data_IF_602502458958
#
_entry.id   IF_602502458958
#
_cell.length_a   1.000
_cell.length_b   1.000
_cell.length_c   1.000
_cell.angle_alpha   90.00
_cell.angle_beta   90.00
_cell.angle_gamma   90.00
#
_symmetry.space_group_name_H-M   'P 1'
#
loop_
_entity.id
_entity.type
_entity.pdbx_description
1 polymer ?
#
# COMPACT_ATOMS: atom_id res chain seq x y z
N UNK A 1 7.03 25.67 -24.36
CA UNK A 1 7.50 24.48 -24.53
C UNK A 1 6.15 23.54 -23.77
N UNK A 2 5.97 22.40 -24.40
CA UNK A 2 4.42 21.57 -24.11
C UNK A 2 4.86 20.93 -23.12
N UNK A 3 4.46 21.82 -22.08
CA UNK A 3 4.39 21.17 -20.36
C UNK A 3 3.70 20.13 -20.37
N UNK A 4 3.50 18.86 -19.89
CA UNK A 4 2.50 17.90 -18.72
C UNK A 4 1.25 18.73 -18.25
N UNK A 5 0.13 18.13 -18.23
CA UNK A 5 -0.89 19.31 -17.50
C UNK A 5 -2.20 17.85 -17.11
N UNK A 6 -2.22 17.83 -15.78
CA UNK A 6 -3.06 17.57 -14.93
C UNK A 6 -4.43 17.54 -15.31
N UNK A 7 -5.04 16.74 -15.52
CA UNK A 7 -6.79 16.22 -15.67
C UNK A 7 -7.18 15.94 -14.86
N UNK A 8 -8.60 16.37 -14.09
CA UNK A 8 -9.20 15.42 -13.03
C UNK A 8 -10.22 15.39 -13.33
N UNK A 9 -11.23 14.50 -12.75
CA UNK A 9 -12.74 14.62 -12.83
C UNK A 9 -13.09 14.94 -11.55
N UNK A 10 -12.03 15.00 -10.65
CA UNK A 10 -12.20 15.30 -9.03
C UNK A 10 -13.17 16.55 -8.77
N UNK A 11 -14.16 16.95 -7.72
CA UNK A 11 -14.48 18.08 -7.62
C UNK A 11 -13.82 18.89 -6.46
N UNK A 12 -13.11 19.40 -6.84
CA UNK A 12 -11.61 20.39 -5.96
C UNK A 12 -12.53 21.22 -5.23
N UNK A 13 -13.59 21.87 -5.67
CA UNK A 13 -14.79 23.01 -4.61
C UNK A 13 -14.90 22.11 -3.52
N UNK A 14 -15.61 20.67 -3.69
CA UNK A 14 -15.67 20.01 -2.62
C UNK A 14 -14.88 19.45 -1.81
N UNK A 15 -13.72 19.16 -2.32
CA UNK A 15 -12.56 19.31 -1.59
C UNK A 15 -12.09 20.23 -0.56
N UNK A 16 -12.36 21.21 -0.98
CA UNK A 16 -11.66 22.56 -0.80
C UNK A 16 -12.90 22.75 0.11
N UNK A 17 -14.35 22.61 0.43
CA UNK A 17 -15.15 22.35 1.36
C UNK A 17 -15.26 21.72 2.26
N UNK A 18 -14.30 20.47 2.50
CA UNK A 18 -14.24 19.68 3.30
C UNK A 18 -13.28 19.63 4.05
N UNK A 19 -12.12 20.14 3.20
CA UNK A 19 -10.95 20.91 3.95
C UNK A 19 -11.15 22.11 5.31
N UNK A 20 -11.98 22.95 4.59
CA UNK A 20 -12.39 24.12 5.17
C UNK A 20 -13.37 23.96 6.44
N UNK A 21 -13.87 22.61 6.66
CA UNK A 21 -15.02 22.05 7.61
C UNK A 21 -14.12 21.11 8.60
N UNK A 22 -12.92 20.71 8.47
CA UNK A 22 -12.33 19.90 9.30
C UNK A 22 -10.92 20.29 9.13
N UNK A 23 -10.26 20.75 9.90
CA UNK A 23 -9.12 21.37 10.30
C UNK A 23 -7.84 20.16 10.82
N UNK A 24 -8.57 19.03 11.02
CA UNK A 24 -7.68 17.41 11.53
C UNK A 24 -7.59 16.55 10.17
N UNK A 25 -8.46 17.18 9.04
CA UNK A 25 -8.22 15.83 7.78
C UNK A 25 -7.57 16.55 6.74
N UNK A 26 -6.38 15.56 6.51
CA UNK A 26 -5.30 15.92 5.43
C UNK A 26 -5.82 15.26 3.89
N UNK A 27 -5.81 15.59 2.83
CA UNK A 27 -6.12 14.84 1.63
C UNK A 27 -4.90 14.76 0.99
N UNK A 28 -4.95 14.12 0.18
CA UNK A 28 -3.73 13.27 -0.42
C UNK A 28 -4.25 12.76 -1.58
N UNK A 29 -3.58 12.92 -3.09
CA UNK A 29 -3.72 12.49 -4.06
C UNK A 29 -2.97 11.18 -4.67
N UNK A 30 -4.31 9.98 -4.51
CA UNK A 30 -3.23 8.60 -4.68
C UNK A 30 -3.27 8.50 -6.46
N UNK A 31 -2.22 7.72 -6.82
CA UNK A 31 -1.67 7.73 -8.07
C UNK A 31 -1.76 6.20 -7.51
N UNK A 32 -2.52 5.43 -8.80
CA UNK A 32 -2.47 4.27 -9.34
C UNK A 32 -3.70 3.91 -9.26
N UNK A 33 -4.54 2.45 -8.59
CA UNK A 33 -4.86 2.00 -8.88
C UNK A 33 -5.10 0.65 -9.65
N UNK A 34 -5.78 -1.13 -8.98
CA UNK A 34 -6.04 -1.80 -10.47
C UNK A 34 -6.55 -1.31 -11.49
N UNK A 35 -5.88 -2.03 -12.76
CA UNK A 35 -6.17 -1.49 -13.99
C UNK A 35 -5.78 -0.12 -14.07
N UNK A 36 -4.89 0.11 -12.91
CA UNK A 36 -4.35 2.08 -13.34
C UNK A 36 -3.44 2.15 -14.45
N UNK A 37 -2.90 3.20 -14.90
CA UNK A 37 -1.65 3.45 -16.02
C UNK A 37 -0.46 3.40 -14.94
N UNK A 38 0.26 2.82 -15.74
CA UNK A 38 1.64 3.35 -14.67
C UNK A 38 2.13 4.90 -15.27
N UNK A 39 3.12 5.40 -14.73
CA UNK A 39 3.62 6.71 -15.26
C UNK A 39 4.54 6.34 -16.59
N UNK A 40 4.15 7.20 -17.50
CA UNK A 40 4.62 6.65 -19.28
C UNK A 40 6.07 6.58 -19.57
N UNK A 41 6.83 6.07 -19.58
CA UNK A 41 7.96 5.68 -20.08
C UNK A 41 8.62 6.86 -20.76
N UNK A 42 9.36 7.13 -20.05
CA UNK A 42 10.33 8.63 -21.42
C UNK A 42 10.81 8.64 -23.08
N UNK A 43 10.76 7.55 -23.18
CA UNK A 43 10.68 6.68 -24.50
C UNK A 43 9.30 7.20 -25.30
N UNK A 44 8.18 7.22 -24.52
CA UNK A 44 6.82 7.15 -24.97
C UNK A 44 6.41 8.51 -25.88
N UNK A 45 7.59 9.76 -25.01
CA UNK A 45 6.73 11.08 -25.03
C UNK A 45 7.30 11.38 -26.79
N UNK A 46 5.44 12.35 -27.37
CA UNK A 46 5.62 12.38 -28.43
C UNK A 46 6.73 13.70 -28.70
N UNK A 47 6.37 14.56 -27.52
CA UNK A 47 7.30 15.68 -27.49
C UNK A 47 8.93 15.91 -27.74
N UNK A 48 9.95 14.41 -27.18
CA UNK A 48 11.27 14.33 -26.91
C UNK A 48 11.47 14.66 -25.61
N UNK A 49 10.56 14.71 -24.80
CA UNK A 49 11.45 15.93 -23.44
C UNK A 49 10.55 14.15 -22.06
N UNK A 50 11.91 13.94 -21.58
CA UNK A 50 11.52 12.41 -20.71
C UNK A 50 10.63 13.07 -19.71
N UNK A 51 9.50 12.57 -19.38
CA UNK A 51 8.93 12.67 -18.31
C UNK A 51 9.43 12.35 -16.99
N UNK A 52 10.73 12.52 -15.85
CA UNK A 52 11.28 12.08 -14.89
C UNK A 52 10.67 12.29 -13.83
N UNK A 53 10.28 11.91 -12.94
CA UNK A 53 9.71 12.15 -11.51
C UNK A 53 9.86 13.18 -10.83
N UNK A 54 10.53 14.10 -10.83
CA UNK A 54 10.91 15.75 -10.80
C UNK A 54 9.90 15.99 -11.99
N UNK A 55 10.13 15.93 -12.97
CA UNK A 55 9.29 16.58 -13.53
C UNK A 55 7.61 15.93 -13.51
N UNK A 56 7.31 15.35 -12.71
CA UNK A 56 5.84 14.91 -12.46
C UNK A 56 5.60 15.52 -11.34
N UNK A 57 6.13 15.70 -10.47
CA UNK A 57 6.31 16.29 -9.48
C UNK A 57 5.75 17.81 -9.46
N UNK A 58 6.50 18.57 -10.71
CA UNK A 58 6.77 19.97 -11.06
C UNK A 58 5.21 19.89 -11.46
N UNK A 59 4.93 19.11 -12.34
CA UNK A 59 3.23 19.38 -12.91
C UNK A 59 2.59 19.19 -11.62
N UNK A 60 3.08 18.23 -10.79
CA UNK A 60 1.73 18.09 -9.82
C UNK A 60 1.58 19.26 -8.64
N UNK A 61 2.79 20.09 -8.50
CA UNK A 61 2.79 21.13 -7.45
C UNK A 61 2.35 22.17 -8.26
N UNK A 62 2.54 22.64 -9.77
CA UNK A 62 1.97 23.50 -10.64
C UNK A 62 0.22 23.28 -10.64
N UNK A 63 -0.19 22.13 -11.03
CA UNK A 63 -1.49 21.73 -10.85
C UNK A 63 -2.13 22.25 -9.54
N UNK A 64 -1.89 21.74 -8.03
CA UNK A 64 -1.83 22.43 -6.90
C UNK A 64 -1.90 23.61 -6.41
N UNK A 65 -1.01 24.43 -6.79
CA UNK A 65 -0.78 25.89 -6.57
C UNK A 65 -2.00 26.58 -7.41
N UNK A 66 -2.40 25.99 -8.03
CA UNK A 66 -3.38 27.02 -9.11
C UNK A 66 -4.43 27.05 -8.92
N UNK A 67 -4.68 25.59 -8.25
CA UNK A 67 -6.04 25.14 -7.30
C UNK A 67 -6.41 25.77 -6.31
N UNK A 68 -5.48 26.33 -5.44
CA UNK A 68 -5.60 26.66 -4.45
C UNK A 68 -5.34 25.53 -3.26
N UNK A 69 -4.26 24.90 -3.23
CA UNK A 69 -3.59 23.42 -2.86
C UNK A 69 -4.75 22.41 -2.19
N UNK A 70 -5.33 21.94 -3.57
CA UNK A 70 -6.40 21.11 -2.71
C UNK A 70 -6.16 19.66 -2.25
N UNK A 71 -4.52 19.20 -2.44
CA UNK A 71 -4.10 18.16 -1.35
C UNK A 71 -3.13 18.95 -0.84
N UNK A 72 -2.91 18.16 0.54
CA UNK A 72 -1.81 18.33 1.38
C UNK A 72 -0.74 17.26 0.65
N UNK A 73 -0.73 16.73 -0.08
CA UNK A 73 0.56 15.72 -0.49
C UNK A 73 -0.19 14.41 -1.67
N UNK A 74 0.78 13.18 -1.77
CA UNK A 74 0.26 12.08 -2.50
C UNK A 74 -0.29 10.79 -1.63
N UNK A 75 -0.57 9.83 -2.58
CA UNK A 75 -0.20 8.38 -2.48
C UNK A 75 0.27 7.70 -3.06
N UNK A 76 0.93 6.64 -2.88
CA UNK A 76 1.58 5.73 -4.37
C UNK A 76 0.66 4.46 -3.81
N UNK A 77 -0.63 4.11 -4.84
CA UNK A 77 -0.73 2.87 -4.85
C UNK A 77 -1.06 2.44 -6.25
N UNK A 78 -0.03 2.55 -6.76
CA UNK A 78 0.68 1.60 -8.32
C UNK A 78 0.02 -0.08 -8.07
N UNK A 79 -0.54 -0.55 -9.00
CA UNK A 79 -0.89 -1.76 -9.12
C UNK A 79 -0.95 -2.55 -10.27
N UNK A 80 -0.86 -3.66 -10.46
CA UNK A 80 -1.22 -5.13 -11.19
C UNK A 80 -2.12 -3.96 -12.39
N UNK A 81 -2.43 -5.24 -13.55
CA UNK A 81 -3.66 -4.96 -14.22
C UNK A 81 -4.14 -6.80 -13.99
N UNK A 82 -5.42 -6.74 -14.68
CA UNK A 82 -6.28 -8.07 -14.56
C UNK A 82 -5.61 -8.72 -16.27
N UNK A 83 -5.80 -7.84 -17.26
CA UNK A 83 -5.12 -8.41 -18.43
C UNK A 83 -3.50 -8.91 -18.64
N UNK A 84 -2.66 -9.83 -18.33
CA UNK A 84 -1.80 -10.40 -17.99
C UNK A 84 -0.58 -9.54 -18.84
N UNK A 85 -1.24 -8.92 -20.08
CA UNK A 85 -0.35 -8.75 -21.22
C UNK A 85 -0.41 -7.31 -21.80
N UNK A 86 -1.02 -6.52 -20.55
CA UNK A 86 -1.20 -5.01 -20.49
C UNK A 86 0.45 -4.86 -19.94
N UNK A 87 0.98 -3.76 -21.05
CA UNK A 87 2.21 -2.74 -19.72
C UNK A 87 2.19 -3.17 -18.80
N UNK A 88 1.29 -2.45 -18.10
CA UNK A 88 1.45 -2.14 -16.26
C UNK A 88 1.09 -3.43 -15.54
N UNK A 89 0.93 -5.04 -15.89
CA UNK A 89 1.22 -5.99 -15.30
C UNK A 89 2.57 -6.33 -15.21
N UNK A 90 3.60 -5.41 -14.93
CA UNK A 90 5.01 -5.32 -14.60
C UNK A 90 5.37 -3.78 -14.39
N UNK A 91 6.24 -3.54 -12.89
CA UNK A 91 6.79 -2.42 -13.25
C UNK A 91 7.59 -2.35 -13.72
N UNK A 92 8.46 -1.05 -14.73
CA UNK A 92 9.67 -0.68 -15.18
C UNK A 92 10.57 -0.27 -13.92
N UNK A 93 11.67 -0.17 -13.90
CA UNK A 93 12.40 0.26 -13.14
C UNK A 93 12.33 2.26 -13.43
N UNK A 94 11.81 2.39 -14.24
CA UNK A 94 11.78 4.10 -14.61
C UNK A 94 10.18 4.13 -13.75
N UNK A 95 9.23 3.44 -14.27
CA UNK A 95 7.82 3.39 -13.21
C UNK A 95 8.27 4.12 -11.65
N UNK A 96 9.45 3.06 -11.33
CA UNK A 96 9.75 3.22 -9.77
C UNK A 96 10.51 4.31 -9.34
N UNK A 97 11.61 4.21 -10.47
CA UNK A 97 12.39 5.69 -10.47
C UNK A 97 11.34 7.43 -10.28
N UNK A 98 10.35 6.91 -11.25
CA UNK A 98 9.27 7.84 -11.12
C UNK A 98 8.48 8.38 -9.56
N UNK A 99 8.21 7.24 -9.03
CA UNK A 99 7.95 6.94 -7.53
C UNK A 99 9.02 7.89 -6.50
N UNK A 100 10.08 7.20 -6.91
CA UNK A 100 11.57 7.92 -5.87
C UNK A 100 11.84 9.47 -5.98
N UNK A 101 11.51 9.76 -7.11
CA UNK A 101 11.79 11.18 -7.52
C UNK A 101 11.36 12.01 -7.39
N UNK A 102 9.97 12.05 -7.22
CA UNK A 102 9.02 12.25 -7.30
C UNK A 102 8.20 13.13 -5.80
N UNK A 103 8.89 11.78 -5.20
CA UNK A 103 8.71 11.46 -3.44
C UNK A 103 9.27 12.22 -3.10
N UNK A 104 10.73 12.57 -3.28
CA UNK A 104 12.06 12.91 -2.73
C UNK A 104 11.74 14.69 -3.09
N UNK A 105 11.22 14.90 -3.95
CA UNK A 105 10.61 16.39 -4.59
C UNK A 105 9.67 16.71 -3.37
N UNK A 106 8.37 16.02 -3.61
CA UNK A 106 7.30 15.99 -3.05
C UNK A 106 8.04 17.00 -1.34
N UNK A 107 8.64 15.58 -0.81
CA UNK A 107 8.79 15.51 0.27
C UNK A 107 9.63 17.08 1.05
N UNK A 108 11.14 17.48 -0.08
CA UNK A 108 11.43 18.33 -0.03
C UNK A 108 10.66 19.67 0.14
N UNK A 109 9.38 19.88 -0.30
CA UNK A 109 8.58 21.14 -0.68
C UNK A 109 7.84 21.22 0.87
N UNK A 110 7.27 20.01 1.35
CA UNK A 110 6.47 19.86 2.67
C UNK A 110 5.84 19.06 2.43
N UNK A 111 5.68 18.44 1.32
CA UNK A 111 4.27 17.70 1.07
C UNK A 111 4.15 16.45 2.32
N UNK A 112 3.25 15.91 2.30
CA UNK A 112 2.99 14.60 2.97
C UNK A 112 3.18 13.58 1.53
N UNK A 113 4.18 12.63 2.05
CA UNK A 113 4.08 11.29 0.86
C UNK A 113 3.95 10.09 1.33
N UNK A 114 2.90 9.52 1.21
CA UNK A 114 2.26 8.40 1.66
C UNK A 114 2.61 6.72 0.15
N UNK A 115 2.33 5.63 0.81
CA UNK A 115 2.25 4.42 -0.23
C UNK A 115 1.39 3.73 0.51
N UNK A 116 1.05 2.70 -0.43
CA UNK A 116 0.10 2.00 -0.14
C UNK A 116 0.50 0.40 -0.60
N UNK A 117 1.26 -0.19 -0.47
CA UNK A 117 1.55 -1.55 -0.96
C UNK A 117 0.79 -2.56 -0.60
N UNK A 118 0.18 -3.07 -1.59
CA UNK A 118 -0.30 -4.47 -1.44
C UNK A 118 0.85 -5.54 -0.45
N UNK A 119 0.20 -6.44 0.25
CA UNK A 119 0.98 -7.30 0.92
C UNK A 119 2.41 -8.11 0.40
N UNK A 120 1.98 -8.61 -0.76
CA UNK A 120 2.95 -9.33 -1.93
C UNK A 120 3.68 -8.24 -1.97
N UNK A 121 3.31 -6.73 -2.56
CA UNK A 121 4.37 -5.83 -2.81
C UNK A 121 5.61 -5.24 -1.97
N UNK A 122 5.58 -5.71 -0.77
CA UNK A 122 6.10 -5.39 0.52
C UNK A 122 6.08 -6.72 1.48
N UNK A 123 6.32 -7.61 1.29
CA UNK A 123 5.55 -9.03 2.46
C UNK A 123 6.71 -9.15 3.25
N UNK A 124 6.53 -8.64 4.55
CA UNK A 124 7.55 -8.86 5.64
C UNK A 124 7.57 -10.43 6.32
N UNK A 125 6.61 -11.16 5.99
CA UNK A 125 6.41 -13.02 6.04
C UNK A 125 7.52 -13.69 5.44
N UNK A 126 8.22 -13.20 4.64
CA UNK A 126 9.24 -13.93 3.91
C UNK A 126 10.08 -14.29 4.85
N UNK A 127 11.05 -15.49 4.23
CA UNK A 127 11.78 -16.21 4.45
C UNK A 127 13.23 -15.66 4.33
N UNK A 128 14.18 -15.55 5.22
CA UNK A 128 15.01 -14.86 4.53
C UNK A 128 16.05 -15.86 3.93
N UNK A 129 16.60 -15.28 2.87
CA UNK A 129 17.37 -15.91 1.88
C UNK A 129 16.63 -17.09 1.05
N UNK A 130 15.24 -16.97 0.81
CA UNK A 130 14.51 -17.66 -0.13
C UNK A 130 13.65 -16.70 -1.26
N UNK A 131 13.38 -17.44 -1.86
CA UNK A 131 12.83 -16.28 -3.37
C UNK A 131 12.24 -15.31 -3.37
N UNK A 132 11.45 -15.42 -2.08
CA UNK A 132 10.47 -14.01 -1.54
C UNK A 132 10.93 -12.71 -1.27
N UNK A 133 12.76 -13.06 -0.62
CA UNK A 133 13.35 -12.07 -0.03
C UNK A 133 13.72 -11.54 -1.44
N UNK A 134 14.00 -12.08 -2.88
CA UNK A 134 14.35 -11.52 -3.76
C UNK A 134 13.01 -10.50 -4.76
N UNK A 135 13.22 -9.50 -4.86
CA UNK A 135 12.87 -8.10 -5.83
C UNK A 135 12.67 -8.57 -7.12
N UNK A 136 11.24 -8.11 -7.38
CA UNK A 136 10.83 -8.55 -8.85
C UNK A 136 9.70 -7.57 -9.39
N UNK A 137 9.85 -7.12 -10.37
CA UNK A 137 9.82 -6.69 -11.38
C UNK A 137 8.33 -7.07 -11.92
N UNK A 138 7.81 -8.04 -11.55
CA UNK A 138 6.95 -8.66 -11.86
C UNK A 138 5.47 -8.82 -11.23
N UNK A 139 4.47 -8.15 -11.63
CA UNK A 139 3.12 -8.17 -11.11
C UNK A 139 1.92 -9.36 -10.85
N UNK A 140 2.47 -10.26 -12.20
CA UNK A 140 1.63 -11.25 -12.57
C UNK A 140 1.93 -12.33 -11.71
N UNK A 141 2.78 -12.73 -10.55
CA UNK A 141 3.12 -13.45 -10.02
C UNK A 141 1.96 -13.94 -9.33
N UNK A 142 1.70 -15.70 -9.35
CA UNK A 142 1.14 -16.28 -8.21
C UNK A 142 0.89 -16.11 -7.01
N UNK A 143 -0.40 -15.68 -5.88
CA UNK A 143 -0.25 -15.60 -4.56
C UNK A 143 0.33 -17.04 -4.07
N UNK A 144 2.19 -16.47 -3.53
CA UNK A 144 2.96 -17.90 -3.02
C UNK A 144 2.60 -18.57 -1.61
N UNK A 145 1.21 -17.90 -1.04
CA UNK A 145 1.29 -18.45 0.04
C UNK A 145 0.02 -19.66 0.01
N UNK A 146 -1.00 -19.28 -1.39
CA UNK A 146 -1.65 -19.82 -1.61
C UNK A 146 -0.82 -21.40 -2.85
N UNK A 147 0.26 -21.18 -3.49
CA UNK A 147 1.03 -21.90 -4.27
C UNK A 147 2.14 -22.49 -3.63
N UNK A 148 3.12 -22.82 -3.03
CA UNK A 148 4.15 -22.98 -2.43
C UNK A 148 4.18 -23.90 -0.97
N UNK A 149 4.30 -25.10 -0.63
CA UNK A 149 4.32 -25.91 0.05
C UNK A 149 5.13 -25.36 1.24
N UNK A 150 5.93 -24.78 1.49
CA UNK A 150 6.88 -24.20 2.41
C UNK A 150 5.66 -23.20 3.23
N UNK A 151 4.15 -22.63 2.64
CA UNK A 151 3.52 -21.74 3.34
C UNK A 151 2.18 -22.99 4.07
N UNK A 152 2.34 -24.16 3.57
CA UNK A 152 1.25 -25.25 3.74
C UNK A 152 0.77 -25.04 2.94
N UNK A 153 0.47 -24.47 1.50
CA UNK A 153 -0.39 -24.62 0.78
C UNK A 153 -0.78 -26.02 0.27
N UNK A 154 -2.17 -26.08 0.43
CA UNK A 154 -2.71 -27.67 -0.15
C UNK A 154 -3.02 -27.71 -1.79
N UNK A 155 -3.13 -28.84 -2.07
CA UNK A 155 -3.46 -28.95 -3.40
C UNK A 155 -5.16 -28.30 -3.29
N UNK A 156 -6.06 -28.04 -2.43
CA UNK A 156 -7.54 -27.30 -2.97
C UNK A 156 -7.11 -25.82 -2.81
N UNK A 157 -5.87 -25.38 -2.00
CA UNK A 157 -5.49 -23.95 -2.59
C UNK A 157 -4.91 -23.46 -3.83
N UNK A 158 -4.32 -24.59 -3.86
CA UNK A 158 -3.74 -24.66 -5.30
C UNK A 158 -4.88 -24.61 -6.80
N UNK A 159 -5.83 -25.54 -6.09
CA UNK A 159 -6.40 -25.71 -7.60
C UNK A 159 -7.71 -24.46 -6.88
N UNK A 160 -8.07 -23.84 -5.90
CA UNK A 160 -8.42 -22.71 -5.78
C UNK A 160 -7.92 -21.31 -6.65
N UNK A 161 -6.57 -21.39 -6.67
CA UNK A 161 -6.06 -20.01 -7.37
C UNK A 161 -6.26 -20.14 -9.02
N UNK A 162 -6.26 -21.48 -9.07
CA UNK A 162 -6.24 -21.81 -10.73
C UNK A 162 -7.52 -21.34 -11.56
N UNK A 163 -8.34 -22.38 -10.79
CA UNK A 163 -9.98 -21.84 -10.98
C UNK A 163 -10.25 -20.92 -10.90
N UNK A 164 -9.82 -20.01 -10.17
CA UNK A 164 -10.08 -18.16 -10.17
C UNK A 164 -9.06 -17.27 -11.55
N UNK A 165 -8.40 -18.34 -11.78
CA UNK A 165 -7.37 -17.77 -13.26
C UNK A 165 -6.50 -16.60 -12.29
N UNK A 166 -6.05 -16.54 -10.72
CA UNK A 166 -5.39 -15.14 -10.26
C UNK A 166 -3.88 -15.38 -10.67
N UNK A 167 -3.25 -14.55 -11.03
CA UNK A 167 -1.65 -14.12 -11.01
C UNK A 167 -1.71 -13.00 -11.00
N UNK A 168 -1.68 -12.47 -9.93
CA UNK A 168 -1.48 -10.38 -9.79
C UNK A 168 -0.66 -10.15 -8.31
N UNK A 169 -0.11 -11.32 -8.15
CA UNK A 169 0.71 -10.71 -6.79
C UNK A 169 2.43 -10.20 -7.33
N UNK A 170 2.66 -9.53 -6.58
CA UNK A 170 4.30 -8.63 -6.94
C UNK A 170 5.01 -9.90 -5.78
N UNK A 171 6.67 -8.84 -5.82
CA UNK A 171 7.34 -9.62 -4.88
C UNK A 171 8.17 -8.48 -4.80
N UNK A 172 8.41 -8.12 -3.61
CA UNK A 172 9.24 -6.74 -2.84
C UNK A 172 8.95 -5.86 -3.97
N UNK A 173 8.59 -5.65 -4.99
CA UNK A 173 8.89 -4.54 -5.99
C UNK A 173 8.72 -3.07 -5.11
N UNK A 174 8.20 -2.93 -4.12
CA UNK A 174 7.84 -1.45 -3.23
C UNK A 174 9.19 -1.38 -2.17
N UNK A 175 10.33 -2.44 -1.74
CA UNK A 175 11.39 -2.48 -1.77
C UNK A 175 12.40 -1.46 -2.27
N UNK A 176 12.13 -1.36 -3.67
CA UNK A 176 13.48 -0.72 -4.05
C UNK A 176 12.69 1.09 -4.16
N UNK A 177 11.81 1.19 -3.91
CA UNK A 177 11.56 2.56 -3.27
C UNK A 177 12.10 3.31 -2.40
N UNK A 178 12.04 2.18 -1.41
CA UNK A 178 12.00 2.29 0.17
C UNK A 178 13.89 2.25 0.43
N UNK A 179 14.21 1.52 -0.33
CA UNK A 179 15.67 1.74 -1.11
C UNK A 179 16.41 2.76 -1.41
N UNK A 180 15.57 3.48 -2.47
CA UNK A 180 16.27 4.65 -2.70
C UNK A 180 15.81 5.86 -2.37
N UNK A 181 14.40 5.73 -2.10
CA UNK A 181 14.09 7.22 -1.14
C UNK A 181 14.56 6.91 0.20
N UNK A 182 14.20 6.11 0.64
CA UNK A 182 14.88 5.88 2.10
C UNK A 182 13.00 6.26 2.67
N UNK A 183 13.40 5.74 4.23
CA UNK A 183 12.18 5.81 4.99
C UNK A 183 11.81 7.38 5.51
N UNK A 184 12.61 8.43 5.40
CA UNK A 184 12.86 9.45 5.54
C UNK A 184 11.60 10.29 4.62
N UNK A 185 11.68 10.01 3.86
CA UNK A 185 10.95 10.48 2.60
C UNK A 185 9.08 10.33 2.80
N UNK A 186 9.36 8.97 3.53
CA UNK A 186 7.88 8.81 3.61
C UNK A 186 6.97 9.44 5.39
N UNK A 187 6.30 9.75 4.90
CA UNK A 187 5.27 10.19 6.41
C UNK A 187 4.70 8.67 6.70
N UNK A 188 4.56 8.13 5.70
CA UNK A 188 3.75 6.72 6.33
C UNK A 188 3.43 5.15 5.07
N UNK A 189 3.83 4.25 5.67
CA UNK A 189 3.27 2.82 4.63
C UNK A 189 2.11 2.35 5.23
N UNK A 190 0.90 2.39 4.14
CA UNK A 190 -0.03 1.62 4.57
C UNK A 190 -0.05 -0.21 4.08
N UNK A 191 0.19 -1.21 4.86
CA UNK A 191 0.68 -2.06 4.20
C UNK A 191 -0.88 -2.70 3.67
N UNK A 192 -1.43 -2.92 2.89
CA UNK A 192 -2.52 -3.40 2.30
C UNK A 192 -3.04 -5.01 2.37
N UNK A 193 -3.77 -5.28 3.66
CA UNK A 193 -3.78 -6.71 3.79
C UNK A 193 -4.88 -7.34 3.29
N UNK A 194 -5.97 -6.48 2.63
CA UNK A 194 -6.47 -7.10 1.84
C UNK A 194 -6.64 -7.41 0.55
N UNK A 195 -5.43 -7.19 0.01
CA UNK A 195 -5.25 -8.01 -1.34
C UNK A 195 -5.48 -9.44 -1.65
N UNK A 196 -6.07 -9.41 -2.56
CA UNK A 196 -6.76 -10.81 -2.97
C UNK A 196 -5.58 -11.69 -3.15
N UNK A 197 -6.26 -12.86 -2.27
CA UNK A 197 -5.23 -13.95 -1.52
C UNK A 197 -3.71 -13.81 -0.96
N UNK A 198 -4.39 -12.51 0.06
CA UNK A 198 -2.87 -12.17 0.29
C UNK A 198 -2.64 -13.41 1.54
N UNK A 199 -1.01 -13.14 1.70
CA UNK A 199 -0.62 -13.73 2.74
C UNK A 199 -1.14 -13.66 4.36
N UNK A 200 -1.94 -12.44 4.16
CA UNK A 200 -2.58 -11.93 5.99
C UNK A 200 -3.96 -13.22 5.44
N UNK A 201 -4.81 -13.04 4.46
CA UNK A 201 -5.99 -13.98 4.12
C UNK A 201 -5.42 -15.41 4.60
N UNK A 202 -4.41 -16.00 4.01
CA UNK A 202 -3.98 -17.43 3.86
C UNK A 202 -3.78 -17.98 5.67
N UNK A 203 -2.77 -16.85 6.62
CA UNK A 203 -2.61 -17.19 7.63
C UNK A 203 -4.11 -17.27 8.64
N UNK A 204 -5.12 -16.05 8.34
CA UNK A 204 -6.06 -16.53 8.73
C UNK A 204 -7.34 -17.47 8.54
N UNK A 205 -7.47 -17.74 7.27
CA UNK A 205 -8.71 -18.55 6.81
C UNK A 205 -8.00 -19.89 6.93
N UNK A 206 -6.80 -20.38 6.61
CA UNK A 206 -6.28 -21.54 6.03
C UNK A 206 -5.55 -21.84 7.45
N UNK A 207 -4.58 -21.00 7.89
CA UNK A 207 -3.58 -21.68 9.29
C UNK A 207 -4.70 -21.17 10.48
N UNK A 208 -5.49 -21.45 10.37
CA UNK A 208 -6.70 -20.73 11.56
C UNK A 208 -5.60 -19.77 12.12
N UNK A 209 -4.98 -18.91 11.96
CA UNK A 209 -4.06 -18.41 12.87
C UNK A 209 -4.94 -16.63 13.26
N UNK A 210 -5.02 -16.39 14.67
CA UNK A 210 -5.56 -15.25 15.37
C UNK A 210 -5.37 -14.04 14.36
N UNK A 211 -6.43 -13.28 14.70
CA UNK A 211 -6.16 -12.05 13.50
C UNK A 211 -5.24 -11.35 13.87
N UNK A 212 -5.08 -10.71 15.25
CA UNK A 212 -4.06 -9.98 16.12
C UNK A 212 -2.83 -10.87 16.00
N UNK A 213 -2.27 -12.38 16.38
CA UNK A 213 -1.14 -12.37 15.77
C UNK A 213 -0.56 -12.52 14.75
N UNK A 214 -1.68 -13.08 13.93
CA UNK A 214 -0.88 -12.34 12.31
C UNK A 214 -0.32 -11.31 12.11
N UNK A 215 -1.56 -10.44 12.14
CA UNK A 215 -1.20 -8.84 12.12
C UNK A 215 0.08 -8.30 13.00
N UNK A 216 0.73 -9.11 14.38
CA UNK A 216 1.64 -8.92 15.42
C UNK A 216 2.97 -9.43 14.33
N UNK A 217 2.75 -10.84 14.07
CA UNK A 217 3.54 -11.19 12.69
C UNK A 217 4.33 -10.42 11.78
N UNK A 218 3.46 -9.53 10.99
CA UNK A 218 3.93 -8.71 10.04
C UNK A 218 4.06 -7.10 10.56
N UNK A 219 3.74 -6.47 11.38
CA UNK A 219 4.28 -6.02 12.46
C UNK A 219 5.81 -5.92 12.89
N UNK A 220 6.29 -7.13 13.78
CA UNK A 220 7.07 -7.34 14.26
C UNK A 220 8.51 -7.40 13.18
N UNK A 221 8.06 -7.65 12.05
CA UNK A 221 9.10 -7.60 10.89
C UNK A 221 9.34 -6.61 10.07
N UNK A 222 8.20 -6.02 10.23
CA UNK A 222 8.85 -4.47 9.28
C UNK A 222 9.17 -3.69 10.22
N UNK A 223 8.83 -3.41 11.18
CA UNK A 223 9.51 -2.85 12.76
C UNK A 223 10.69 -3.25 12.68
N UNK A 224 11.29 -4.52 13.21
CA UNK A 224 12.77 -5.09 13.63
C UNK A 224 13.67 -4.77 12.14
N UNK A 225 12.62 -5.29 10.99
CA UNK A 225 13.46 -5.50 9.84
C UNK A 225 13.49 -6.44 9.38
N UNK A 226 13.64 -6.78 7.55
CA UNK A 226 13.80 -7.53 7.10
C UNK A 226 14.78 -7.50 5.92
N UNK A 227 15.50 -8.62 5.23
CA UNK A 227 16.54 -8.21 4.02
C UNK A 227 16.31 -8.82 2.83
N UNK A 228 15.66 -7.78 1.76
CA UNK A 228 15.28 -7.86 0.54
C UNK A 228 16.93 -8.54 -0.44
N UNK A 229 17.32 -9.09 -1.25
CA UNK A 229 18.27 -9.19 -1.89
C UNK A 229 17.50 -8.93 -3.93
N UNK A 230 18.75 -8.73 -4.89
CA UNK A 230 18.20 -9.11 -5.88
C UNK A 230 17.84 -7.71 -6.34
N UNK A 231 17.85 -6.29 -5.64
CA UNK A 231 17.62 -5.24 -6.22
C UNK A 231 18.38 -4.54 -7.06
N UNK A 232 18.15 -3.95 -7.92
CA UNK A 232 19.88 -2.97 -9.15
C UNK A 232 19.76 -2.16 -8.56
N UNK A 233 20.11 -2.44 -7.72
CA UNK A 233 21.40 -1.27 -6.79
C UNK A 233 23.11 -1.82 -6.43
N UNK A 234 23.59 -0.70 -6.39
CA UNK A 234 25.05 -1.26 -5.72
C UNK A 234 25.01 -2.19 -4.77
N UNK A 235 24.05 -1.70 -3.88
CA UNK A 235 24.19 -2.91 -2.69
C UNK A 235 23.16 -4.23 -2.97
N UNK A 236 24.00 -5.67 -2.53
CA UNK A 236 23.36 -6.62 -2.84
C UNK A 236 22.62 -6.85 -2.19
N UNK A 237 21.92 -6.23 -0.98
CA UNK A 237 21.20 -6.30 0.13
C UNK A 237 20.39 -5.19 0.77
N UNK A 238 19.53 -4.89 0.46
CA UNK A 238 18.72 -4.20 1.46
C UNK A 238 17.66 -4.14 2.73
N UNK A 239 17.96 -3.69 3.62
CA UNK A 239 16.74 -4.15 4.92
C UNK A 239 15.62 -3.33 5.06
N UNK A 240 14.99 -3.82 4.70
CA UNK A 240 13.32 -2.92 5.22
C UNK A 240 12.56 -2.77 6.23
N UNK A 241 12.34 -1.51 6.85
CA UNK A 241 12.22 -1.24 7.76
C UNK A 241 11.06 -0.25 8.35
N UNK A 242 10.37 -0.05 8.82
CA UNK A 242 9.29 0.81 8.56
C UNK A 242 8.99 1.02 10.30
N UNK A 243 9.52 2.36 11.38
CA UNK A 243 8.99 2.41 12.71
C UNK A 243 7.39 2.55 12.70
N UNK A 244 7.49 2.04 14.17
CA UNK A 244 5.75 2.09 14.12
C UNK A 244 4.86 3.45 14.12
N UNK A 245 5.83 4.60 14.23
CA UNK A 245 5.15 5.72 13.77
C UNK A 245 4.63 6.06 12.57
N UNK A 246 4.97 5.37 11.42
CA UNK A 246 4.90 5.59 9.82
C UNK A 246 4.33 4.23 9.71
N UNK A 247 3.97 2.81 10.67
CA UNK A 247 3.20 2.00 9.78
C UNK A 247 1.69 2.14 10.07
N UNK A 248 0.80 2.14 8.86
CA UNK A 248 -0.42 2.23 9.06
C UNK A 248 -0.99 0.52 8.42
N UNK A 249 -1.99 0.34 9.05
CA UNK A 249 -2.61 -1.38 8.52
C UNK A 249 -3.79 -1.29 7.57
N UNK A 250 -3.66 -1.33 6.76
CA UNK A 250 -4.50 -1.46 5.67
C UNK A 250 -5.12 -2.32 5.44
N UNK A 251 -6.46 -2.40 5.46
CA UNK A 251 -7.82 -3.68 6.17
C UNK A 251 -8.61 -3.12 4.84
N UNK A 252 -10.05 -4.27 4.59
CA UNK A 252 -10.95 -4.29 3.68
C UNK A 252 -12.06 -3.44 4.62
N UNK A 253 -12.64 -2.76 4.03
CA UNK A 253 -14.39 -2.67 4.62
C UNK A 253 -15.08 -4.01 4.84
N UNK A 254 -16.42 -3.83 4.65
CA UNK A 254 -17.66 -4.44 4.70
C UNK A 254 -18.01 -5.36 3.87
N UNK A 255 -17.01 -5.19 2.61
CA UNK A 255 -17.46 -5.51 0.99
C UNK A 255 -16.23 -7.26 1.10
N UNK A 256 -15.54 -7.72 2.08
CA UNK A 256 -14.82 -8.37 2.31
C UNK A 256 -15.34 -10.13 1.96
N UNK A 257 -14.66 -11.12 1.72
CA UNK A 257 -15.68 -11.80 1.99
C UNK A 257 -15.05 -13.24 2.59
N UNK A 258 -14.28 -13.04 3.21
CA UNK A 258 -13.16 -13.61 4.31
C UNK A 258 -12.86 -14.81 3.37
N UNK A 259 -12.50 -15.13 2.20
CA UNK A 259 -12.20 -16.09 1.10
C UNK A 259 -11.15 -15.00 0.30
N UNK A 260 -11.43 -14.21 -0.71
CA UNK A 260 -10.58 -13.63 -1.40
C UNK A 260 -9.77 -12.52 -0.32
N UNK A 261 -10.86 -11.71 0.02
CA UNK A 261 -10.16 -10.60 0.78
C UNK A 261 -10.46 -10.56 2.30
N UNK A 262 -9.56 -10.61 2.97
CA UNK A 262 -9.86 -10.96 4.62
C UNK A 262 -10.38 -9.41 5.36
N UNK A 263 -11.16 -9.56 5.90
CA UNK A 263 -11.38 -8.90 6.93
C UNK A 263 -10.83 -8.46 8.33
N UNK A 264 -10.55 -7.65 8.56
CA UNK A 264 -9.84 -7.24 10.27
C UNK A 264 -10.74 -7.15 11.43
N UNK A 265 -10.99 -7.84 12.29
CA UNK A 265 -11.98 -7.38 13.31
C UNK A 265 -11.12 -5.77 14.30
N UNK A 266 -11.92 -4.89 14.61
CA UNK A 266 -11.72 -3.94 15.51
C UNK A 266 -11.09 -4.17 16.91
N UNK A 267 -11.35 -5.46 17.51
CA UNK A 267 -10.88 -5.91 18.64
C UNK A 267 -9.36 -6.19 18.64
N UNK A 268 -9.09 -7.04 17.11
CA UNK A 268 -7.83 -7.78 16.84
C UNK A 268 -6.61 -6.62 16.62
N UNK A 269 -7.39 -5.26 15.38
CA UNK A 269 -6.56 -4.19 15.22
C UNK A 269 -6.22 -3.23 16.53
N UNK A 270 -7.12 -3.30 17.88
CA UNK A 270 -6.65 -3.32 19.18
C UNK A 270 -5.51 -3.64 20.08
N UNK A 271 -5.73 -5.10 19.81
CA UNK A 271 -5.01 -5.55 20.33
C UNK A 271 -3.53 -5.84 20.15
N UNK A 272 -3.45 -5.80 18.69
CA UNK A 272 -2.12 -5.39 18.07
C UNK A 272 -1.64 -4.00 18.33
N UNK A 273 -2.39 -3.27 18.37
CA UNK A 273 -1.91 -1.70 18.84
C UNK A 273 -0.93 -1.76 19.93
N UNK A 274 -1.72 -2.25 20.89
CA UNK A 274 -1.55 -2.46 22.62
C UNK A 274 -0.03 -3.39 22.17
N UNK A 275 -0.14 -4.34 22.08
CA UNK A 275 0.95 -5.21 21.94
C UNK A 275 2.50 -4.02 21.17
N UNK A 276 1.91 -3.37 19.63
CA UNK A 276 3.11 -2.79 19.72
C UNK A 276 3.66 -1.33 20.76
N UNK A 277 2.74 -1.37 21.40
CA UNK A 277 2.99 -0.14 22.31
C UNK A 277 4.42 -0.72 23.09
N UNK A 278 3.82 -2.03 24.27
CA UNK A 278 4.15 -2.79 24.69
C UNK A 278 5.26 -3.19 24.30
N UNK A 279 5.60 -3.37 23.33
CA UNK A 279 7.01 -4.35 22.55
C UNK A 279 7.94 -2.48 22.32
N UNK A 280 7.50 -1.63 21.35
CA UNK A 280 8.24 -0.87 20.79
C UNK A 280 8.56 0.37 21.64
N UNK A 281 7.44 0.65 22.72
CA UNK A 281 7.14 1.98 23.15
C UNK A 281 6.44 2.49 23.00
N UNK A 282 5.56 2.92 21.65
CA UNK A 282 4.92 3.44 20.68
C UNK A 282 3.85 2.79 19.71
N UNK A 283 2.68 2.65 19.31
CA UNK A 283 1.81 1.81 18.52
C UNK A 283 2.20 2.28 17.19
N UNK A 284 1.61 1.24 16.05
CA UNK A 284 1.39 2.15 14.59
C UNK A 284 0.83 3.36 14.77
N UNK A 285 1.48 3.68 13.41
CA UNK A 285 0.78 5.49 13.41
C UNK A 285 -0.83 5.20 13.30
N UNK A 286 -1.37 4.38 12.82
CA UNK A 286 -3.38 4.21 12.49
C UNK A 286 -3.30 3.11 11.44
N UNK A 287 -4.77 3.33 10.83
CA UNK A 287 -5.45 2.14 9.98
C UNK A 287 -5.75 3.02 8.66
N UNK A 288 -5.68 2.50 7.80
CA UNK A 288 -6.35 2.56 6.39
C UNK A 288 -7.30 1.71 5.89
N UNK A 289 -8.66 1.83 5.54
CA UNK A 289 -9.69 0.99 4.62
C UNK A 289 -9.88 1.35 3.53
N UNK A 290 -10.03 0.33 2.29
CA UNK A 290 -10.68 0.64 1.08
C UNK A 290 -12.45 0.06 0.97
N UNK A 291 -13.08 0.94 0.83
CA UNK A 291 -13.11 2.45 0.87
C UNK A 291 -14.42 3.37 1.45
N UNK A 292 -14.10 4.34 1.44
CA UNK A 292 -15.12 5.27 2.37
C UNK A 292 -16.80 5.27 1.47
N UNK A 293 -16.54 5.10 0.39
CA UNK A 293 -17.82 5.04 -0.28
C UNK A 293 -18.91 3.60 0.21
N UNK A 294 -17.57 2.95 0.54
CA UNK A 294 -18.33 0.91 0.93
C UNK A 294 -18.14 1.19 2.20
N UNK A 295 -18.54 2.50 3.33
CA UNK A 295 -18.72 2.41 4.65
C UNK A 295 -20.04 2.54 4.77
N UNK A 296 -21.13 2.26 4.03
CA UNK A 296 -22.40 2.92 4.61
C UNK A 296 -23.29 3.88 5.23
N UNK A 297 -24.72 4.51 4.54
CA UNK A 297 -24.98 5.01 4.67
C UNK A 297 -25.60 5.12 6.44
N UNK A 298 -25.78 6.19 6.79
CA UNK A 298 -26.37 6.83 8.32
C UNK A 298 -27.06 6.02 8.96
N UNK A 299 -28.36 5.02 8.21
CA UNK A 299 -28.86 4.25 9.09
C UNK A 299 -27.83 3.01 9.31
N UNK A 300 -27.04 2.85 9.00
CA UNK A 300 -25.84 1.40 9.28
C UNK A 300 -24.70 2.32 10.49
N UNK A 301 -25.03 3.12 11.61
CA UNK A 301 -23.47 3.38 11.92
C UNK A 301 -23.05 2.29 12.82
N UNK A 302 -23.65 1.34 13.29
CA UNK A 302 -22.69 0.17 14.24
C UNK A 302 -21.88 -0.58 12.77
N UNK A 303 -21.90 -0.59 11.69
CA UNK A 303 -21.72 -1.27 11.08
C UNK A 303 -20.49 -0.62 9.96
N UNK A 304 -20.32 0.47 10.66
CA UNK A 304 -19.06 1.56 10.06
C UNK A 304 -18.10 1.44 10.70
N UNK A 305 -17.07 0.81 9.48
CA UNK A 305 -15.28 0.71 10.76
C UNK A 305 -15.03 1.40 11.29
N UNK A 306 -15.42 2.67 10.85
CA UNK A 306 -14.81 4.05 11.64
C UNK A 306 -15.55 3.90 12.88
N UNK A 307 -16.95 3.82 13.22
CA UNK A 307 -17.29 3.98 14.29
C UNK A 307 -17.18 2.57 14.95
N UNK A 308 -17.05 1.75 14.25
CA UNK A 308 -16.64 0.24 15.09
C UNK A 308 -14.92 0.33 16.06
N UNK A 309 -14.28 0.89 15.00
CA UNK A 309 -12.50 1.54 15.49
C UNK A 309 -12.76 2.27 17.06
N UNK A 310 -13.88 3.92 16.54
CA UNK A 310 -13.32 4.31 17.47
C UNK A 310 -14.30 3.92 19.03
N UNK A 311 -14.67 3.08 19.18
CA UNK A 311 -15.63 2.12 19.60
C UNK A 311 -14.92 1.30 20.78
N UNK A 312 -13.75 0.87 20.01
CA UNK A 312 -12.93 -0.03 20.55
C UNK A 312 -11.61 0.74 21.22
N UNK A 313 -11.47 1.36 20.48
CA UNK A 313 -10.37 2.57 21.30
C UNK A 313 -10.61 3.57 22.11
N UNK A 314 -11.76 3.99 22.42
CA UNK A 314 -12.36 4.59 23.20
C UNK A 314 -13.04 4.12 24.41
N UNK A 315 -13.62 2.64 24.43
CA UNK A 315 -14.06 1.94 25.37
C UNK A 315 -12.26 1.09 26.10
N UNK A 316 -11.73 1.30 27.13
CA UNK A 316 -10.80 0.77 27.32
C UNK A 316 -11.73 -0.92 27.99
N UNK A 317 -11.46 -2.07 27.52
CA UNK A 317 -11.33 -3.19 28.24
C UNK A 317 -11.14 -2.99 29.52
N UNK A 318 -11.81 -3.52 30.43
CA UNK A 318 -11.92 -3.45 31.40
C UNK A 318 -10.33 -4.13 32.27
#
# INVERSE_FOLDING_TARGET
MGGGRIRTALDLDAIGRIRDAHAGVVHLAAFGGWNGPHPPSSTSSSTGVAMTGKRWFEVFDDFNLSHGDPFDGIDWDYEGHDDRSSPTSRFTLETLDVMVDFSVEAKKRGYIVSMAPAESYLDPTIEVGGIDAVFSTDLDLPPRSYTYDRYGATDDDRDLVRRAGFSHAGRQCYAYVLARAGMETFDWVSLQLYEAYSPFAHDVHRKRMGQDEALMMRIRRLVDGYAITGLPLDASTHEVRVPPSKLVIGIANGWADGLKFCRVDPSSIRRAYETTVAEYGRGFLGVMFWTLEEEGGDDADDRRLTHSLTREFDNPSP
#
